data_IF_755953173080
#
_entry.id   IF_755953173080
#
_cell.length_a   1.000
_cell.length_b   1.000
_cell.length_c   1.000
_cell.angle_alpha   90.00
_cell.angle_beta   90.00
_cell.angle_gamma   90.00
#
_symmetry.space_group_name_H-M   'P 1'
#
loop_
_entity.id
_entity.type
_entity.pdbx_description
1 polymer ?
#
# COMPACT_ATOMS: atom_id res chain seq x y z
N UNK A 1 29.77 42.66 -12.24
CA UNK A 1 30.33 41.26 -12.67
C UNK A 1 29.76 40.42 -11.27
N UNK A 2 28.53 39.48 -11.12
CA UNK A 2 29.11 38.12 -10.88
C UNK A 2 27.30 37.74 -11.35
N UNK A 3 27.35 36.32 -11.93
CA UNK A 3 26.48 35.95 -12.48
C UNK A 3 25.41 35.29 -11.46
N UNK A 4 24.53 35.80 -11.52
CA UNK A 4 23.03 35.32 -11.30
C UNK A 4 22.67 33.82 -12.27
N UNK A 5 23.44 32.87 -11.84
CA UNK A 5 23.27 31.47 -12.39
C UNK A 5 21.60 31.16 -12.11
N UNK A 6 20.26 31.15 -13.16
CA UNK A 6 19.34 30.74 -12.78
C UNK A 6 18.92 29.30 -12.85
N UNK A 7 18.98 28.68 -11.78
CA UNK A 7 19.44 27.52 -11.23
C UNK A 7 17.85 26.44 -11.52
N UNK A 8 17.60 25.81 -12.35
CA UNK A 8 16.40 25.00 -12.17
C UNK A 8 16.46 23.96 -10.98
N UNK A 9 15.26 23.62 -10.08
CA UNK A 9 15.04 23.04 -9.16
C UNK A 9 16.00 21.72 -9.45
N UNK A 10 16.39 21.08 -10.52
CA UNK A 10 17.15 20.10 -10.47
C UNK A 10 18.34 19.75 -10.01
N UNK A 11 18.83 21.00 -10.41
CA UNK A 11 20.35 21.67 -9.85
C UNK A 11 20.55 21.42 -8.63
N UNK A 12 19.42 22.81 -7.88
CA UNK A 12 19.67 22.84 -6.51
C UNK A 12 19.55 21.68 -5.53
N UNK A 13 18.57 20.54 -6.07
CA UNK A 13 18.22 19.42 -5.56
C UNK A 13 19.69 18.85 -5.20
N UNK A 14 20.41 19.08 -6.46
CA UNK A 14 21.60 18.14 -6.69
C UNK A 14 23.24 19.09 -5.85
N UNK A 15 22.99 20.03 -5.69
CA UNK A 15 23.92 21.01 -5.14
C UNK A 15 23.39 21.01 -3.71
N UNK A 16 22.53 20.65 -2.72
CA UNK A 16 22.01 21.04 -1.49
C UNK A 16 22.69 19.52 -0.94
N UNK A 17 22.19 18.38 -2.02
CA UNK A 17 22.81 16.92 -1.48
C UNK A 17 24.01 16.94 -1.41
N UNK A 18 25.10 17.16 -2.45
CA UNK A 18 26.76 17.76 -2.27
C UNK A 18 27.11 18.58 -1.25
N UNK A 19 26.13 19.33 -0.31
CA UNK A 19 26.32 20.45 0.52
C UNK A 19 26.50 19.51 2.03
N UNK A 20 25.50 18.56 1.63
CA UNK A 20 24.98 17.90 2.87
C UNK A 20 26.23 16.44 3.28
N UNK A 21 26.41 16.07 1.95
CA UNK A 21 27.35 15.22 1.82
C UNK A 21 28.68 15.36 2.56
N UNK A 22 29.46 16.91 2.20
CA UNK A 22 29.89 17.34 1.91
C UNK A 22 30.64 18.03 4.33
N UNK A 23 29.20 18.29 4.33
CA UNK A 23 29.40 18.67 5.31
C UNK A 23 29.56 20.25 5.89
N UNK A 24 29.07 20.86 4.26
CA UNK A 24 29.41 22.34 4.15
C UNK A 24 27.58 23.29 4.02
N UNK A 25 27.64 23.53 5.44
CA UNK A 25 26.49 23.69 6.32
C UNK A 25 25.86 24.75 5.84
N UNK A 26 26.89 26.06 5.54
CA UNK A 26 26.51 27.43 4.82
C UNK A 26 25.71 27.04 3.43
N UNK A 27 26.10 26.17 2.64
CA UNK A 27 25.86 25.70 1.70
C UNK A 27 24.82 25.46 1.36
N UNK A 28 24.55 24.29 2.21
CA UNK A 28 23.08 23.49 2.60
C UNK A 28 22.01 24.77 2.70
N UNK A 29 22.41 25.53 3.88
CA UNK A 29 21.00 26.38 4.14
C UNK A 29 20.79 27.65 2.86
N UNK A 30 22.18 27.96 2.21
CA UNK A 30 21.66 28.55 0.98
C UNK A 30 21.14 28.08 0.04
N UNK A 31 20.57 27.08 -0.73
CA UNK A 31 20.62 25.96 -1.38
C UNK A 31 18.85 25.78 -0.93
N UNK A 32 18.78 25.18 0.22
CA UNK A 32 17.56 25.05 0.98
C UNK A 32 16.45 26.78 0.92
N UNK A 33 17.42 27.53 1.38
CA UNK A 33 16.48 28.79 0.90
C UNK A 33 15.74 29.23 -0.14
N UNK A 34 16.76 28.90 -1.39
CA UNK A 34 16.92 29.00 -2.62
C UNK A 34 15.65 28.28 -2.98
N UNK A 35 15.25 27.09 -2.88
CA UNK A 35 14.43 25.98 -3.15
C UNK A 35 13.09 26.00 -2.76
N UNK A 36 12.99 26.64 -1.28
CA UNK A 36 11.80 27.44 -0.70
C UNK A 36 11.18 28.77 -1.38
N UNK A 37 12.03 29.27 -1.56
CA UNK A 37 11.45 30.80 -2.40
C UNK A 37 10.94 30.29 -3.63
N UNK A 38 11.57 29.08 -4.42
CA UNK A 38 11.42 29.12 -5.99
C UNK A 38 9.66 28.09 -6.16
N UNK A 39 9.49 27.87 -4.69
CA UNK A 39 8.30 27.14 -4.57
C UNK A 39 7.16 27.81 -3.67
N UNK A 40 7.08 29.52 -4.27
CA UNK A 40 6.62 30.41 -3.46
C UNK A 40 5.99 30.73 -1.81
N UNK A 41 7.37 29.89 -1.05
CA UNK A 41 6.97 30.40 0.11
C UNK A 41 8.06 31.57 0.51
N UNK A 42 7.35 32.06 1.93
CA UNK A 42 8.13 33.46 2.28
C UNK A 42 8.21 33.49 3.59
N UNK A 43 9.07 34.23 4.14
CA UNK A 43 10.12 33.83 5.46
C UNK A 43 9.26 33.61 6.24
N UNK A 44 8.03 34.09 7.01
CA UNK A 44 7.38 33.78 7.93
C UNK A 44 7.54 32.79 8.01
N UNK A 45 7.15 32.03 6.79
CA UNK A 45 6.83 30.53 6.92
C UNK A 45 8.34 29.62 7.39
N UNK A 46 8.94 30.16 7.83
CA UNK A 46 10.47 29.29 7.85
C UNK A 46 11.01 29.46 9.67
N UNK A 47 10.24 30.08 10.61
CA UNK A 47 10.31 30.03 12.04
C UNK A 47 9.70 28.64 12.46
N UNK A 48 10.81 27.81 13.07
CA UNK A 48 11.16 26.57 13.75
C UNK A 48 10.53 27.45 15.29
N UNK A 49 9.29 26.13 15.72
CA UNK A 49 9.12 26.49 17.38
C UNK A 49 10.05 26.50 17.90
N UNK A 50 10.46 27.72 19.09
CA UNK A 50 11.31 27.19 20.05
C UNK A 50 11.28 26.07 20.81
N UNK A 51 10.22 25.50 21.31
CA UNK A 51 9.93 24.52 22.32
C UNK A 51 11.03 23.17 21.48
N UNK A 52 11.03 23.01 20.30
CA UNK A 52 11.33 21.40 19.53
C UNK A 52 13.19 21.13 20.16
N UNK A 53 14.01 22.50 20.52
CA UNK A 53 15.15 21.78 20.86
C UNK A 53 15.24 21.46 22.40
N UNK A 54 14.54 21.99 23.35
CA UNK A 54 14.26 21.82 24.78
C UNK A 54 14.01 20.62 25.30
N UNK A 55 13.04 20.06 24.23
CA UNK A 55 12.23 18.55 24.52
C UNK A 55 13.07 17.11 24.05
N UNK A 56 13.85 17.56 23.32
CA UNK A 56 15.17 16.28 22.80
C UNK A 56 16.30 16.77 23.70
N UNK A 57 16.32 17.78 24.46
CA UNK A 57 17.70 18.15 25.44
C UNK A 57 17.23 17.35 26.87
N UNK A 58 15.92 16.70 27.09
CA UNK A 58 15.42 16.82 28.64
C UNK A 58 15.04 14.90 28.35
N UNK A 59 15.13 14.65 27.07
CA UNK A 59 14.68 13.26 26.88
C UNK A 59 15.88 12.19 26.92
N UNK A 60 16.66 12.67 27.59
CA UNK A 60 18.13 11.57 27.53
C UNK A 60 18.75 11.94 29.25
N UNK A 61 18.36 12.73 29.58
CA UNK A 61 18.90 12.06 30.79
C UNK A 61 18.08 11.21 32.01
N UNK A 62 17.41 10.35 31.53
CA UNK A 62 16.92 9.29 32.14
C UNK A 62 17.46 8.08 31.80
N UNK A 63 18.89 7.65 32.23
CA UNK A 63 19.08 6.33 32.22
C UNK A 63 20.83 6.25 32.52
N UNK A 64 21.38 5.83 33.18
CA UNK A 64 22.81 5.89 33.27
C UNK A 64 23.77 6.79 34.07
N UNK A 65 24.10 6.56 35.37
CA UNK A 65 25.37 7.89 35.89
C UNK A 65 26.99 7.26 35.27
N UNK A 66 27.68 8.71 35.92
CA UNK A 66 28.77 8.74 35.59
C UNK A 66 29.39 7.73 34.28
N UNK A 67 29.71 9.34 33.56
CA UNK A 67 31.08 9.84 33.21
C UNK A 67 30.93 11.13 31.95
N UNK A 68 31.59 11.80 32.06
CA UNK A 68 31.54 13.31 31.51
C UNK A 68 31.18 13.00 30.00
N UNK A 69 30.42 13.22 29.48
CA UNK A 69 30.39 12.96 27.84
C UNK A 69 31.20 14.93 27.72
N UNK A 70 31.34 15.00 26.10
CA UNK A 70 32.01 16.21 25.64
C UNK A 70 30.83 16.85 24.83
N UNK A 71 31.12 17.68 25.80
CA UNK A 71 29.73 18.83 24.81
C UNK A 71 29.81 18.91 23.60
N UNK A 72 29.01 18.39 22.75
CA UNK A 72 28.67 18.98 21.02
C UNK A 72 28.04 20.19 21.26
N UNK A 73 28.77 20.78 20.12
CA UNK A 73 28.69 21.72 19.72
C UNK A 73 26.74 22.21 19.67
N UNK A 74 26.65 23.13 19.98
CA UNK A 74 24.24 23.26 19.65
C UNK A 74 24.85 23.94 18.04
N UNK A 75 25.69 23.96 17.15
CA UNK A 75 25.60 24.17 15.85
C UNK A 75 25.49 23.08 15.44
N UNK A 76 25.95 21.84 15.68
CA UNK A 76 25.68 20.41 15.02
C UNK A 76 24.24 19.95 15.63
N UNK A 77 23.39 20.51 16.56
CA UNK A 77 22.48 20.18 16.82
C UNK A 77 20.96 20.64 15.89
N UNK A 78 21.65 22.30 15.49
CA UNK A 78 20.72 22.74 14.71
C UNK A 78 20.60 22.37 13.04
N UNK A 79 21.93 21.69 12.85
CA UNK A 79 22.11 21.17 11.67
C UNK A 79 21.29 19.91 11.35
N UNK A 80 21.13 18.98 12.41
CA UNK A 80 20.62 17.74 12.51
C UNK A 80 19.12 18.13 12.37
N UNK A 81 18.92 18.99 13.09
CA UNK A 81 17.21 19.20 12.91
C UNK A 81 16.61 20.63 11.85
N UNK A 82 17.92 20.92 11.02
CA UNK A 82 17.35 21.71 9.40
C UNK A 82 17.33 20.69 8.86
N UNK A 83 18.27 19.46 8.64
CA UNK A 83 18.11 18.51 8.21
C UNK A 83 16.65 17.60 8.25
N UNK A 84 15.97 17.38 9.08
CA UNK A 84 15.33 16.93 9.61
C UNK A 84 13.84 17.47 8.93
N UNK A 85 13.55 18.66 9.40
CA UNK A 85 12.65 19.77 8.31
C UNK A 85 12.97 19.80 6.78
N UNK A 86 14.21 19.85 6.60
CA UNK A 86 14.26 19.47 4.79
C UNK A 86 13.73 18.29 4.23
N UNK A 87 13.88 16.93 5.57
CA UNK A 87 12.93 15.68 5.09
C UNK A 87 11.53 15.92 5.23
N UNK A 88 10.96 16.79 6.06
CA UNK A 88 9.77 17.61 6.28
C UNK A 88 9.16 18.44 4.96
N UNK A 89 9.84 18.80 4.51
CA UNK A 89 9.65 19.69 3.69
C UNK A 89 9.61 19.27 2.07
N UNK A 90 10.72 18.49 2.04
CA UNK A 90 10.49 17.16 0.80
C UNK A 90 9.69 16.17 1.13
N UNK A 91 8.94 16.29 2.41
CA UNK A 91 7.35 15.41 2.84
C UNK A 91 6.26 15.49 1.75
N UNK A 92 6.34 15.99 0.85
CA UNK A 92 5.23 15.31 -0.08
C UNK A 92 6.09 14.29 -1.36
N UNK A 93 7.47 14.16 -1.03
CA UNK A 93 8.29 13.29 -1.71
C UNK A 93 9.04 12.06 -1.08
N UNK A 94 8.71 12.43 0.20
CA UNK A 94 9.66 11.41 0.94
C UNK A 94 8.88 10.82 2.00
N UNK A 95 7.77 9.91 1.54
CA UNK A 95 7.48 8.71 1.83
C UNK A 95 7.88 7.51 1.67
N UNK A 96 8.85 7.70 0.29
CA UNK A 96 9.34 6.01 0.20
C UNK A 96 10.75 5.86 1.20
N UNK A 97 10.44 5.85 1.97
CA UNK A 97 11.22 4.34 3.11
C UNK A 97 9.92 3.76 3.49
N UNK A 98 9.18 3.05 3.33
CA UNK A 98 8.27 2.04 4.03
C UNK A 98 9.08 0.95 3.92
N UNK A 99 9.70 0.35 4.89
CA UNK A 99 10.34 -0.49 5.54
C UNK A 99 9.44 -1.81 5.95
N UNK A 100 8.33 -1.51 5.12
CA UNK A 100 7.82 -3.08 5.24
C UNK A 100 7.57 -3.41 4.05
N UNK A 101 7.73 -4.87 4.32
CA UNK A 101 7.98 -6.00 3.58
C UNK A 101 6.56 -6.86 3.40
N UNK A 102 6.21 -7.28 3.06
CA UNK A 102 5.23 -8.25 2.76
C UNK A 102 4.58 -9.14 3.94
N UNK A 103 5.78 -9.27 4.80
CA UNK A 103 5.39 -10.18 5.77
C UNK A 103 4.38 -8.89 7.11
N UNK A 104 5.06 -7.47 6.91
CA UNK A 104 4.37 -7.03 7.71
C UNK A 104 2.89 -6.08 7.42
N UNK A 105 2.88 -7.10 6.06
CA UNK A 105 1.34 -6.82 5.83
C UNK A 105 0.35 -7.51 6.15
N UNK A 106 0.57 -8.90 6.66
CA UNK A 106 0.66 -9.81 6.82
C UNK A 106 -0.50 -9.43 8.47
N UNK A 107 -1.44 -10.05 8.21
CA UNK A 107 -2.99 -9.16 9.39
C UNK A 107 -2.69 -10.84 10.42
N UNK A 108 -2.50 -9.94 11.78
CA UNK A 108 -2.21 -10.62 12.86
C UNK A 108 -2.92 -10.13 14.03
N UNK A 109 -3.69 -11.70 14.82
CA UNK A 109 -4.19 -11.71 15.72
C UNK A 109 -3.96 -10.85 16.81
N UNK A 110 -4.47 -9.70 17.12
CA UNK A 110 -4.19 -9.38 18.58
C UNK A 110 -4.20 -10.07 20.16
N UNK A 111 -4.56 -10.88 19.90
CA UNK A 111 -5.21 -11.48 21.38
C UNK A 111 -4.00 -12.61 21.06
N UNK A 112 -3.74 -13.49 19.81
CA UNK A 112 -2.81 -14.38 20.06
C UNK A 112 -1.27 -14.20 19.45
N UNK A 113 -1.35 -13.37 18.57
CA UNK A 113 -0.31 -12.58 17.85
C UNK A 113 0.00 -13.59 16.40
N UNK A 114 -0.61 -14.03 16.64
CA UNK A 114 -0.70 -15.25 15.08
C UNK A 114 -1.25 -14.50 13.79
N UNK A 115 -0.57 -15.43 12.55
CA UNK A 115 -1.36 -15.04 11.43
C UNK A 115 -3.18 -15.31 11.69
N UNK A 116 -3.82 -14.76 10.94
CA UNK A 116 -5.37 -14.82 11.11
C UNK A 116 -5.78 -15.76 10.01
N UNK A 117 -6.47 -16.96 10.09
CA UNK A 117 -7.22 -17.96 8.96
C UNK A 117 -8.31 -17.43 8.37
N UNK A 118 -8.09 -18.07 7.36
CA UNK A 118 -9.52 -17.51 6.13
C UNK A 118 -10.78 -17.85 6.95
N UNK A 119 -11.45 -16.81 7.34
CA UNK A 119 -13.13 -16.95 7.89
C UNK A 119 -13.87 -17.46 6.64
N UNK A 120 -13.87 -17.51 5.67
CA UNK A 120 -14.97 -17.67 4.98
C UNK A 120 -14.33 -19.59 4.00
N UNK A 121 -13.00 -19.76 4.81
CA UNK A 121 -12.97 -21.01 4.03
C UNK A 121 -13.42 -22.16 4.73
N UNK A 122 -14.21 -22.87 3.72
CA UNK A 122 -15.38 -24.31 3.90
C UNK A 122 -14.53 -25.27 4.68
N UNK A 123 -15.29 -25.93 5.52
CA UNK A 123 -14.79 -26.75 5.97
C UNK A 123 -13.66 -27.80 5.34
N UNK A 124 -12.67 -27.89 6.31
CA UNK A 124 -11.14 -28.83 5.42
C UNK A 124 -11.71 -30.13 4.93
N UNK A 125 -11.55 -30.58 3.71
CA UNK A 125 -11.92 -31.61 3.42
C UNK A 125 -10.71 -32.77 3.96
N UNK A 126 -11.63 -33.48 4.68
CA UNK A 126 -10.61 -34.50 5.88
C UNK A 126 -9.43 -35.13 5.53
N UNK A 127 -9.18 -35.08 4.33
CA UNK A 127 -8.19 -36.14 3.08
C UNK A 127 -7.15 -35.82 2.33
N UNK A 128 -6.19 -35.27 2.64
CA UNK A 128 -5.11 -34.55 2.31
C UNK A 128 -3.67 -34.81 2.43
N UNK A 129 -3.94 -35.15 4.18
CA UNK A 129 -2.47 -35.30 4.42
C UNK A 129 -1.48 -33.93 4.57
N UNK A 130 -1.82 -32.98 3.83
CA UNK A 130 -1.24 -31.89 3.85
C UNK A 130 -1.62 -31.14 5.17
N UNK A 131 -0.33 -30.94 6.23
CA UNK A 131 -0.35 -29.58 7.01
C UNK A 131 -1.00 -28.77 6.21
N UNK A 132 -1.99 -27.52 7.20
CA UNK A 132 -3.05 -26.49 6.73
C UNK A 132 -2.01 -25.61 5.81
N UNK A 133 -1.87 -25.41 4.88
CA UNK A 133 -1.07 -24.45 4.03
C UNK A 133 -0.94 -22.85 4.63
N UNK A 134 0.60 -22.90 5.03
CA UNK A 134 0.55 -20.85 5.64
C UNK A 134 -0.48 -20.40 5.38
N UNK A 135 -1.52 -19.61 5.66
CA UNK A 135 -2.51 -18.82 5.09
C UNK A 135 -2.07 -17.34 5.84
N UNK A 136 -0.91 -16.45 5.38
CA UNK A 136 -0.91 -15.36 5.50
C UNK A 136 -1.90 -14.64 4.86
N UNK A 137 -2.51 -14.19 5.72
CA UNK A 137 -3.41 -12.83 5.09
C UNK A 137 -3.13 -11.33 4.93
N UNK A 138 -2.85 -11.10 3.72
CA UNK A 138 -2.99 -9.49 3.86
C UNK A 138 -4.08 -8.82 3.48
N UNK A 139 -3.99 -7.53 3.91
CA UNK A 139 -5.07 -6.64 3.99
C UNK A 139 -4.39 -5.72 2.54
N UNK A 140 -5.47 -5.69 1.31
CA UNK A 140 -5.44 -5.04 0.17
C UNK A 140 -5.58 -3.76 -0.18
N UNK A 141 -5.73 -2.80 1.28
CA UNK A 141 -6.47 -1.48 1.39
C UNK A 141 -5.44 -0.85 2.37
N UNK A 142 -4.60 -1.15 2.51
CA UNK A 142 -3.82 -0.01 3.11
C UNK A 142 -2.15 -1.03 3.95
N UNK A 143 -0.98 -0.19 3.79
CA UNK A 143 0.14 -0.34 4.88
C UNK A 143 -0.23 -0.86 6.54
N UNK A 144 0.20 -1.32 6.99
CA UNK A 144 0.18 -1.50 8.39
C UNK A 144 0.12 -0.25 9.12
N UNK A 145 -0.68 0.38 10.10
CA UNK A 145 -1.26 1.67 10.63
C UNK A 145 -1.91 2.05 10.26
N UNK A 146 -2.33 2.05 8.60
CA UNK A 146 -3.55 3.06 8.42
C UNK A 146 -5.11 2.21 8.53
N UNK A 147 -6.00 3.50 8.60
CA UNK A 147 -7.72 3.18 9.23
C UNK A 147 -7.82 1.51 8.63
N UNK A 148 -7.87 1.80 7.43
CA UNK A 148 -8.14 0.46 6.63
C UNK A 148 -7.90 -0.69 6.50
N UNK A 149 -6.34 -0.89 7.12
CA UNK A 149 -5.56 -1.87 7.21
C UNK A 149 -5.95 -2.17 8.67
N UNK A 150 -6.54 -1.53 9.52
CA UNK A 150 -6.81 -2.17 10.92
C UNK A 150 -8.18 -2.41 11.32
N UNK A 151 -9.21 -1.76 10.54
CA UNK A 151 -10.42 -2.35 10.56
C UNK A 151 -10.68 -3.88 9.83
N UNK A 152 -9.98 -4.18 8.81
CA UNK A 152 -10.01 -5.30 8.23
C UNK A 152 -9.16 -6.16 9.15
N UNK A 153 -8.00 -5.98 9.45
CA UNK A 153 -7.57 -6.98 10.77
C UNK A 153 -8.61 -7.16 11.87
N UNK A 154 -9.17 -5.97 12.25
CA UNK A 154 -10.31 -6.62 13.21
C UNK A 154 -11.28 -7.18 12.82
N UNK A 155 -12.06 -7.06 11.76
CA UNK A 155 -13.28 -7.20 11.10
C UNK A 155 -12.90 -8.84 10.51
N UNK A 156 -11.70 -8.92 10.72
CA UNK A 156 -11.16 -10.44 10.33
C UNK A 156 -11.19 -11.41 11.50
N UNK A 157 -10.59 -10.77 12.60
CA UNK A 157 -10.34 -11.10 13.89
C UNK A 157 -11.68 -11.92 14.26
N UNK A 158 -12.94 -10.88 13.80
CA UNK A 158 -13.88 -10.98 14.31
C UNK A 158 -15.02 -12.40 13.66
N UNK A 159 -14.47 -12.32 12.80
CA UNK A 159 -14.95 -13.40 11.31
C UNK A 159 -14.67 -14.93 11.80
N UNK A 160 -13.68 -14.21 12.09
CA UNK A 160 -12.68 -15.97 12.83
C UNK A 160 -12.86 -16.59 14.07
N UNK A 161 -13.44 -15.82 15.03
CA UNK A 161 -14.49 -16.36 16.40
C UNK A 161 -16.05 -16.44 16.26
N UNK A 162 -16.83 -16.10 14.73
CA UNK A 162 -18.08 -15.90 14.80
C UNK A 162 -18.65 -16.66 14.52
N UNK A 163 -19.47 -17.84 14.52
CA UNK A 163 -20.86 -18.02 13.59
C UNK A 163 -19.69 -19.50 13.02
N UNK A 164 -18.86 -19.98 13.80
CA UNK A 164 -18.11 -20.90 13.93
C UNK A 164 -18.81 -22.34 13.57
N UNK A 165 -19.81 -22.57 14.53
CA UNK A 165 -20.70 -23.93 13.70
C UNK A 165 -21.61 -23.58 12.55
N UNK A 166 -21.27 -22.18 11.72
CA UNK A 166 -22.75 -21.75 11.45
C UNK A 166 -24.04 -21.91 11.61
N UNK A 167 -24.11 -22.37 13.04
CA UNK A 167 -25.83 -22.01 13.38
C UNK A 167 -26.42 -20.66 13.22
N UNK A 168 -25.78 -19.90 13.48
CA UNK A 168 -26.55 -18.61 12.53
C UNK A 168 -26.64 -18.38 11.23
N UNK A 169 -25.58 -18.59 10.39
CA UNK A 169 -25.88 -18.75 8.77
C UNK A 169 -26.86 -19.62 8.48
N UNK A 170 -26.84 -20.88 9.08
CA UNK A 170 -27.77 -21.98 8.78
C UNK A 170 -29.38 -21.54 9.41
N UNK A 171 -29.52 -20.83 10.35
CA UNK A 171 -31.10 -20.16 10.68
C UNK A 171 -31.60 -19.40 9.85
N UNK A 172 -30.46 -18.58 9.10
CA UNK A 172 -30.56 -16.91 8.16
C UNK A 172 -31.15 -17.48 6.49
N UNK A 173 -30.36 -18.85 6.52
CA UNK A 173 -30.25 -19.79 5.20
C UNK A 173 -30.15 -18.63 4.03
N UNK A 174 -30.70 -18.95 2.70
CA UNK A 174 -29.79 -18.00 1.25
C UNK A 174 -31.77 -16.90 1.37
N UNK A 175 -31.86 -16.66 2.46
CA UNK A 175 -32.98 -15.48 2.00
C UNK A 175 -32.79 -14.02 2.82
N UNK A 176 -33.16 -13.22 1.50
CA UNK A 176 -32.43 -11.60 2.37
C UNK A 176 -33.25 -11.53 3.35
N UNK A 177 -32.58 -10.53 4.36
CA UNK A 177 -33.04 -10.41 5.91
C UNK A 177 -32.67 -8.65 5.80
N UNK A 178 -32.84 -8.09 6.74
CA UNK A 178 -32.79 -6.76 6.75
C UNK A 178 -31.34 -6.34 7.01
N UNK A 179 -30.92 -7.27 7.21
CA UNK A 179 -29.10 -6.72 7.22
C UNK A 179 -27.89 -7.11 6.32
N UNK A 180 -28.60 -8.10 5.10
CA UNK A 180 -28.16 -8.07 4.16
C UNK A 180 -28.29 -7.44 3.00
N UNK A 181 -29.30 -6.68 3.11
CA UNK A 181 -30.39 -5.89 2.43
C UNK A 181 -29.91 -4.27 2.80
N UNK A 182 -29.06 -4.22 3.99
CA UNK A 182 -28.30 -2.63 4.52
C UNK A 182 -27.21 -2.85 4.13
N UNK A 183 -26.56 -4.29 4.36
CA UNK A 183 -24.74 -4.23 3.50
C UNK A 183 -24.37 -5.43 2.68
N UNK A 184 -25.20 -5.15 1.15
CA UNK A 184 -24.97 -5.89 0.64
C UNK A 184 -24.25 -6.05 -0.08
N UNK A 185 -22.98 -5.44 0.17
CA UNK A 185 -21.09 -5.30 -0.41
C UNK A 185 -20.20 -6.02 0.45
N UNK A 186 -20.88 -6.52 1.97
CA UNK A 186 -20.29 -7.03 2.91
C UNK A 186 -20.60 -8.54 3.74
N UNK A 187 -21.44 -9.03 3.31
CA UNK A 187 -22.00 -10.29 3.59
C UNK A 187 -22.62 -10.70 5.08
N UNK A 188 -23.27 -9.31 5.34
CA UNK A 188 -23.36 -9.45 6.56
C UNK A 188 -24.88 -9.67 7.18
N UNK A 189 -24.93 -10.85 7.58
CA UNK A 189 -26.22 -11.73 7.74
C UNK A 189 -26.93 -11.94 8.88
N UNK A 190 -26.60 -11.09 10.14
CA UNK A 190 -26.90 -11.23 11.81
C UNK A 190 -26.87 -9.70 11.97
N UNK A 191 -27.63 -9.55 12.91
CA UNK A 191 -27.05 -8.83 13.74
C UNK A 191 -26.30 -7.81 14.24
N UNK A 192 -25.23 -9.01 15.17
CA UNK A 192 -24.05 -9.14 15.61
C UNK A 192 -23.21 -8.73 14.74
N UNK A 193 -23.00 -8.93 13.63
CA UNK A 193 -22.25 -8.68 12.47
C UNK A 193 -22.24 -7.08 11.91
N UNK A 194 -23.68 -6.75 12.02
CA UNK A 194 -23.80 -5.00 11.49
C UNK A 194 -23.60 -4.20 12.80
N UNK A 195 -24.05 -4.77 13.81
CA UNK A 195 -23.42 -3.91 15.13
C UNK A 195 -22.02 -4.02 15.04
N UNK A 196 -20.98 -4.72 14.70
CA UNK A 196 -19.38 -5.03 15.03
C UNK A 196 -19.04 -4.63 13.85
N UNK A 197 -19.82 -4.49 12.40
CA UNK A 197 -19.43 -3.66 10.90
C UNK A 197 -19.35 -2.36 11.08
N UNK A 198 -20.51 -1.88 12.30
CA UNK A 198 -21.14 -0.08 12.55
C UNK A 198 -19.86 -0.08 13.34
N UNK A 199 -19.66 -0.76 14.55
CA UNK A 199 -18.42 -0.21 15.32
C UNK A 199 -17.25 0.11 14.64
N UNK A 200 -16.42 -0.90 14.17
CA UNK A 200 -15.28 -0.95 13.51
C UNK A 200 -15.60 0.53 12.26
N UNK A 201 -16.49 1.07 11.46
CA UNK A 201 -16.82 1.80 11.02
C UNK A 201 -16.45 3.13 11.56
N UNK A 202 -17.06 3.09 12.76
CA UNK A 202 -17.09 4.48 13.51
C UNK A 202 -15.98 4.60 14.33
N UNK A 203 -15.64 3.50 14.37
CA UNK A 203 -14.02 3.71 14.96
C UNK A 203 -12.67 3.44 14.65
N UNK A 204 -12.79 3.48 13.17
CA UNK A 204 -11.52 4.33 12.06
C UNK A 204 -12.39 5.23 11.41
N UNK A 205 -13.42 5.87 11.80
CA UNK A 205 -13.73 6.97 10.58
C UNK A 205 -14.11 6.95 9.47
N UNK A 206 -14.13 5.60 8.77
CA UNK A 206 -14.33 5.32 7.44
C UNK A 206 -15.98 5.13 6.69
N UNK A 207 -15.79 4.81 6.03
CA UNK A 207 -17.38 4.84 5.26
C UNK A 207 -17.83 3.42 4.72
N UNK A 208 -18.57 2.49 4.15
CA UNK A 208 -18.69 1.63 3.54
C UNK A 208 -19.39 1.95 1.90
N UNK A 209 -18.43 1.13 1.57
CA UNK A 209 -19.28 1.06 -0.06
C UNK A 209 -20.83 1.00 -0.34
N UNK A 210 -22.12 1.77 -1.18
CA UNK A 210 -23.30 1.35 -1.14
C UNK A 210 -23.45 0.53 -2.62
N UNK A 211 -22.67 0.71 -3.64
CA UNK A 211 -23.09 0.38 -5.08
C UNK A 211 -21.70 0.14 -5.86
N UNK A 212 -22.09 -1.15 -6.37
CA UNK A 212 -20.80 -1.39 -7.25
C UNK A 212 -21.49 -1.70 -8.71
N UNK A 213 -20.95 -1.23 -10.07
CA UNK A 213 -21.60 -1.71 -10.95
C UNK A 213 -20.48 -2.40 -12.00
N UNK A 214 -20.85 -3.62 -12.62
CA UNK A 214 -20.13 -3.95 -13.22
C UNK A 214 -20.30 -3.68 -14.67
N UNK A 215 -19.30 -3.53 -15.86
CA UNK A 215 -19.45 -2.58 -17.24
C UNK A 215 -18.99 -3.46 -17.86
N UNK A 216 -20.31 -3.42 -19.49
CA UNK A 216 -19.92 -4.42 -20.55
C UNK A 216 -18.25 -4.41 -21.02
N UNK A 217 -17.76 -3.36 -21.25
CA UNK A 217 -16.30 -3.12 -21.92
C UNK A 217 -15.26 -2.81 -20.95
N UNK A 218 -14.00 -2.63 -20.70
CA UNK A 218 -13.00 -2.23 -20.25
C UNK A 218 -12.89 -0.77 -20.25
N UNK A 219 -13.23 -0.38 -21.78
CA UNK A 219 -12.64 0.92 -21.24
C UNK A 219 -14.36 1.86 -20.29
N UNK A 220 -15.05 1.13 -20.68
CA UNK A 220 -16.13 1.75 -19.88
C UNK A 220 -16.12 1.81 -18.37
N UNK A 221 -15.69 0.51 -17.76
CA UNK A 221 -15.22 0.53 -16.73
C UNK A 221 -13.63 0.75 -16.04
N UNK A 222 -12.58 1.26 -17.26
CA UNK A 222 -11.41 2.31 -16.64
C UNK A 222 -12.50 3.97 -16.74
N UNK A 223 -13.12 4.20 -17.88
CA UNK A 223 -13.71 5.82 -17.53
C UNK A 223 -14.41 6.09 -16.56
N UNK A 224 -15.63 4.75 -15.99
CA UNK A 224 -16.27 5.25 -14.78
C UNK A 224 -15.52 5.11 -13.56
N UNK A 225 -14.17 4.22 -13.44
CA UNK A 225 -13.28 4.26 -12.09
C UNK A 225 -12.00 5.96 -12.35
N UNK A 226 -12.79 6.34 -13.14
CA UNK A 226 -11.75 7.68 -13.11
C UNK A 226 -9.89 7.03 -13.78
N UNK A 227 -9.78 6.36 -14.52
CA UNK A 227 -8.68 5.15 -14.58
C UNK A 227 -8.29 5.47 -16.19
N UNK A 228 -9.12 5.75 -16.69
CA UNK A 228 -9.32 5.72 -18.50
C UNK A 228 -7.41 6.29 -18.75
N UNK A 229 -6.61 5.30 -19.70
CA UNK A 229 -5.50 5.17 -20.29
C UNK A 229 -4.67 4.50 -19.13
N UNK A 230 -5.04 3.71 -18.13
CA UNK A 230 -4.18 2.85 -17.11
C UNK A 230 -3.87 2.25 -18.11
N UNK A 231 -3.83 1.23 -18.80
CA UNK A 231 -3.41 0.22 -19.75
C UNK A 231 -2.77 1.00 -20.79
N UNK A 232 -1.34 0.98 -20.47
CA UNK A 232 -0.35 1.45 -21.75
C UNK A 232 -0.79 0.99 -23.19
N UNK A 233 -1.00 1.45 -24.48
CA UNK A 233 -0.82 1.43 -25.35
C UNK A 233 0.40 0.85 -25.87
N UNK A 234 0.58 -0.64 -25.68
CA UNK A 234 1.76 -1.53 -26.66
C UNK A 234 3.15 -1.02 -26.88
N UNK A 235 3.77 0.00 -26.38
CA UNK A 235 5.26 0.45 -26.32
C UNK A 235 5.93 -0.48 -26.19
N UNK A 236 6.04 -1.76 -26.16
CA UNK A 236 7.25 -2.40 -26.31
C UNK A 236 7.60 -3.09 -24.96
N UNK A 237 6.06 -3.35 -24.45
CA UNK A 237 5.95 -4.39 -23.26
C UNK A 237 5.25 -5.41 -23.34
N UNK A 238 4.39 -5.58 -23.68
CA UNK A 238 3.19 -6.53 -24.13
C UNK A 238 1.73 -6.04 -24.54
N UNK A 239 1.15 -6.90 -24.66
CA UNK A 239 -0.66 -6.78 -24.78
C UNK A 239 -0.78 -6.66 -23.59
N UNK A 240 -2.20 -6.27 -22.91
CA UNK A 240 -2.78 -5.93 -21.88
C UNK A 240 -4.49 -5.99 -21.80
N UNK A 241 -4.84 -7.04 -21.48
CA UNK A 241 -6.80 -6.65 -21.27
C UNK A 241 -6.89 -7.06 -20.20
N UNK A 242 -8.38 -6.15 -19.82
CA UNK A 242 -9.16 -6.79 -19.06
C UNK A 242 -9.97 -7.41 -19.06
N UNK A 243 -10.68 -8.78 -18.37
CA UNK A 243 -11.48 -9.73 -18.92
C UNK A 243 -12.54 -9.44 -18.29
N UNK A 244 -13.11 -8.86 -16.96
CA UNK A 244 -14.25 -8.89 -15.75
C UNK A 244 -13.45 -7.91 -14.86
N UNK A 245 -14.60 -7.10 -14.35
CA UNK A 245 -14.66 -6.67 -12.93
C UNK A 245 -15.84 -5.53 -12.82
N UNK A 246 -15.46 -4.81 -11.87
CA UNK A 246 -16.38 -3.64 -11.35
C UNK A 246 -15.92 -2.47 -10.45
N UNK A 247 -16.86 -1.46 -10.47
CA UNK A 247 -16.13 -0.17 -9.69
C UNK A 247 -17.42 -0.15 -8.72
N UNK A 248 -17.05 1.00 -7.39
CA UNK A 248 -17.64 0.95 -6.62
C UNK A 248 -17.54 2.51 -6.47
N UNK A 249 -18.97 3.61 -5.66
CA UNK A 249 -19.45 4.33 -6.15
C UNK A 249 -18.44 5.74 -5.68
N UNK A 250 -17.05 5.12 -4.56
CA UNK A 250 -16.11 5.96 -4.60
C UNK A 250 -15.42 5.89 -5.62
N UNK A 251 -15.11 5.41 -6.45
CA UNK A 251 -14.27 4.98 -7.75
C UNK A 251 -12.98 3.88 -7.53
N UNK A 252 -13.23 3.38 -6.01
CA UNK A 252 -12.55 2.45 -6.24
C UNK A 252 -13.22 1.04 -7.12
N UNK A 253 -11.84 0.19 -7.67
CA UNK A 253 -12.48 -1.04 -8.40
C UNK A 253 -11.47 -1.84 -8.91
N UNK A 254 -11.86 -3.17 -9.03
CA UNK A 254 -11.92 -4.62 -9.19
C UNK A 254 -11.36 -5.13 -10.86
N UNK A 255 -10.42 -5.81 -11.03
CA UNK A 255 -10.39 -7.16 -12.49
C UNK A 255 -9.57 -7.58 -12.75
N UNK A 256 -9.89 -8.88 -12.99
CA UNK A 256 -9.57 -9.96 -13.60
C UNK A 256 -9.14 -9.57 -15.10
N UNK A 257 -7.56 -9.65 -15.40
CA UNK A 257 -6.99 -9.48 -16.36
C UNK A 257 -5.69 -10.29 -16.46
N UNK A 258 -5.38 -10.12 -18.09
CA UNK A 258 -4.28 -11.07 -18.83
C UNK A 258 -3.43 -10.26 -19.82
N UNK A 259 -2.05 -10.35 -19.05
CA UNK A 259 -1.34 -9.84 -20.00
C UNK A 259 0.20 -10.76 -21.09
N UNK A 260 0.32 -10.71 -22.30
CA UNK A 260 1.08 -11.51 -22.73
C UNK A 260 2.92 -10.31 -22.99
N UNK A 261 3.63 -10.78 -22.12
CA UNK A 261 5.12 -10.35 -22.22
C UNK A 261 5.22 -9.89 -23.23
N UNK A 262 6.39 -9.18 -23.89
CA UNK A 262 7.15 -9.30 -24.85
C UNK A 262 8.10 -10.34 -24.83
N UNK A 263 8.61 -11.14 -24.02
CA UNK A 263 8.96 -12.63 -24.09
C UNK A 263 7.80 -13.84 -24.43
N UNK A 264 6.69 -13.52 -24.81
CA UNK A 264 5.61 -14.53 -24.85
C UNK A 264 5.23 -15.23 -24.02
N UNK A 265 5.14 -14.62 -22.61
CA UNK A 265 4.94 -15.20 -21.13
C UNK A 265 3.53 -14.42 -20.68
N UNK A 266 2.75 -15.31 -20.66
CA UNK A 266 1.01 -14.97 -20.16
C UNK A 266 1.15 -14.83 -18.96
N UNK A 267 0.19 -13.80 -18.59
CA UNK A 267 0.55 -13.21 -16.72
C UNK A 267 -1.35 -13.22 -16.32
N UNK A 268 -1.81 -14.00 -16.02
CA UNK A 268 -2.74 -13.69 -14.95
C UNK A 268 -2.59 -13.10 -13.84
N UNK A 269 -3.63 -11.78 -13.78
CA UNK A 269 -3.91 -11.37 -13.04
C UNK A 269 -5.32 -10.35 -12.08
N UNK A 270 -4.94 -10.41 -10.87
CA UNK A 270 -6.30 -9.12 -10.44
C UNK A 270 -5.86 -8.38 -10.01
N UNK A 271 -6.35 -7.05 -10.49
CA UNK A 271 -6.34 -5.72 -10.02
C UNK A 271 -6.93 -5.07 -9.21
N UNK A 272 -6.73 -4.93 -8.19
CA UNK A 272 -7.76 -3.81 -7.07
C UNK A 272 -6.99 -2.44 -6.83
N UNK A 273 -7.58 -1.15 -6.73
CA UNK A 273 -7.44 -0.34 -6.27
C UNK A 273 -8.75 0.14 -5.19
N UNK A 274 -8.13 0.81 -4.40
CA UNK A 274 -8.70 0.98 -3.10
C UNK A 274 -8.87 2.21 -2.66
N UNK A 275 -9.87 3.10 -3.33
CA UNK A 275 -9.72 4.12 -2.47
C UNK A 275 -10.03 4.35 -0.93
N UNK A 276 -9.14 4.96 -0.13
CA UNK A 276 -8.31 5.42 1.27
C UNK A 276 -9.70 6.25 1.79
N UNK A 277 -10.20 5.96 3.10
CA UNK A 277 -11.24 6.70 3.84
C UNK A 277 -12.56 5.63 3.38
N UNK A 278 -12.56 4.27 2.62
CA UNK A 278 -13.65 3.20 3.15
C UNK A 278 -12.69 2.29 3.22
N UNK A 279 -13.72 1.36 3.78
CA UNK A 279 -13.64 -0.06 4.31
C UNK A 279 -13.58 -1.17 2.85
N UNK A 280 -13.26 -1.69 2.93
CA UNK A 280 -12.94 -3.01 1.84
C UNK A 280 -12.65 -4.58 3.22
N UNK A 281 -13.76 -5.43 2.75
CA UNK A 281 -13.43 -6.64 3.71
C UNK A 281 -12.55 -7.64 2.49
N UNK A 282 -11.99 -7.57 1.64
CA UNK A 282 -11.23 -8.18 1.21
C UNK A 282 -9.84 -8.89 1.01
N UNK A 283 -9.54 -9.40 1.34
CA UNK A 283 -8.03 -9.52 2.18
C UNK A 283 -7.34 -10.48 0.70
N UNK A 284 -5.99 -10.80 0.79
CA UNK A 284 -5.44 -11.88 -0.06
C UNK A 284 -4.50 -12.93 0.82
N UNK A 285 -5.01 -14.04 1.06
CA UNK A 285 -3.90 -15.63 0.95
C UNK A 285 -2.53 -15.55 0.08
N UNK A 286 -1.54 -15.07 0.93
CA UNK A 286 0.08 -15.21 0.52
C UNK A 286 1.03 -16.42 0.41
N UNK A 287 0.43 -17.06 1.18
CA UNK A 287 0.91 -18.31 1.33
C UNK A 287 1.96 -18.60 2.49
N UNK A 288 3.52 -18.28 2.61
CA UNK A 288 4.16 -18.11 3.37
C UNK A 288 4.72 -16.76 2.97
N UNK A 289 4.84 -15.65 3.62
CA UNK A 289 4.95 -14.49 3.30
C UNK A 289 5.92 -14.26 3.69
N UNK A 290 7.19 -15.11 4.45
CA UNK A 290 9.02 -14.96 4.95
C UNK A 290 9.43 -15.67 3.42
N UNK A 291 8.54 -16.32 2.34
CA UNK A 291 10.04 -16.71 0.78
C UNK A 291 9.61 -16.02 0.09
N UNK A 292 9.06 -14.84 -0.08
CA UNK A 292 8.79 -14.01 -0.82
C UNK A 292 10.04 -13.32 -1.39
N UNK A 293 10.70 -13.44 -2.77
CA UNK A 293 11.39 -12.54 -2.42
C UNK A 293 11.08 -10.76 -3.05
N UNK A 294 11.51 -9.74 -2.60
CA UNK A 294 10.88 -8.19 -2.06
C UNK A 294 11.86 -6.87 -2.90
N UNK A 295 11.71 -6.31 -3.59
CA UNK A 295 11.61 -5.08 -4.00
C UNK A 295 11.52 -3.97 -4.56
N UNK A 296 12.10 -2.91 -4.71
CA UNK A 296 11.34 -1.45 -4.83
C UNK A 296 11.64 -1.61 -6.47
N UNK A 297 10.41 -1.19 -7.39
CA UNK A 297 11.72 -0.76 -8.87
C UNK A 297 10.66 0.30 -9.42
N UNK A 298 10.81 0.76 -10.19
CA UNK A 298 10.57 2.34 -10.78
C UNK A 298 10.01 2.02 -12.18
N UNK A 299 8.93 2.47 -12.20
CA UNK A 299 8.23 2.21 -13.49
C UNK A 299 8.46 2.99 -14.65
N UNK A 300 7.88 2.71 -15.68
CA UNK A 300 8.42 3.44 -16.97
C UNK A 300 7.37 4.55 -16.66
N UNK A 301 6.31 4.53 -15.75
CA UNK A 301 5.40 5.45 -15.58
C UNK A 301 5.75 6.47 -14.76
N UNK A 302 6.80 6.17 -14.19
CA UNK A 302 7.61 7.17 -13.05
C UNK A 302 6.50 6.83 -11.44
N UNK A 303 6.24 5.91 -11.17
CA UNK A 303 5.94 5.64 -9.96
C UNK A 303 6.72 4.18 -9.46
N UNK A 304 7.28 4.40 -8.19
CA UNK A 304 7.95 3.09 -7.40
C UNK A 304 6.74 2.28 -6.90
N UNK A 305 6.68 1.21 -7.13
CA UNK A 305 6.08 0.07 -7.01
C UNK A 305 7.06 -0.59 -6.06
N UNK A 306 6.21 -1.80 -4.90
CA UNK A 306 6.82 -3.08 -4.24
C UNK A 306 6.48 -3.75 -4.63
N UNK A 307 7.75 -4.85 -5.59
CA UNK A 307 7.31 -6.15 -6.05
C UNK A 307 7.65 -6.94 -4.94
N UNK A 308 6.70 -8.64 -4.93
CA UNK A 308 6.85 -9.19 -4.29
C UNK A 308 6.67 -10.68 -5.33
N UNK A 309 8.09 -11.56 -5.01
CA UNK A 309 7.99 -13.06 -6.12
C UNK A 309 7.79 -14.06 -4.94
N UNK A 310 6.62 -14.72 -5.56
CA UNK A 310 6.82 -16.20 -4.47
C UNK A 310 6.75 -17.06 -5.67
N UNK A 311 6.51 -18.90 -4.37
CA UNK A 311 6.83 -19.65 -5.84
C UNK A 311 5.03 -19.46 -6.68
N UNK A 312 4.10 -19.85 -5.97
CA UNK A 312 2.67 -19.52 -6.97
C UNK A 312 2.08 -18.30 -7.21
N UNK A 313 2.91 -16.96 -6.58
CA UNK A 313 2.50 -15.89 -7.01
C UNK A 313 3.20 -15.05 -6.67
N UNK A 314 3.32 -13.65 -7.34
CA UNK A 314 3.45 -12.87 -7.23
C UNK A 314 2.51 -11.48 -6.93
N UNK A 315 3.47 -10.23 -6.54
CA UNK A 315 2.08 -8.80 -5.79
C UNK A 315 2.93 -7.75 -6.81
N UNK A 316 2.27 -6.83 -7.13
CA UNK A 316 2.75 -5.69 -7.11
C UNK A 316 1.99 -4.53 -6.31
N UNK A 317 2.19 -3.63 -5.47
CA UNK A 317 1.86 -3.14 -4.26
C UNK A 317 2.27 -1.52 -4.47
N UNK A 318 1.35 -0.47 -4.39
CA UNK A 318 1.63 0.82 -4.56
C UNK A 318 0.63 1.42 -3.58
N UNK A 319 1.25 2.15 -2.65
CA UNK A 319 0.66 3.41 -2.27
C UNK A 319 0.67 4.78 -2.57
N UNK A 320 -0.43 4.82 -3.05
CA UNK A 320 -1.10 6.45 -3.49
C UNK A 320 -1.37 7.29 -2.54
N UNK A 321 -1.27 8.50 -2.72
CA UNK A 321 -2.08 9.82 -1.93
C UNK A 321 -3.78 9.37 -1.65
N UNK A 322 -4.58 8.95 -2.59
CA UNK A 322 -5.64 8.68 -2.33
C UNK A 322 -5.94 7.39 -2.58
N UNK A 323 -5.39 6.19 -2.77
CA UNK A 323 -6.07 4.98 -3.12
C UNK A 323 -4.00 4.33 -2.73
N UNK A 324 -5.03 2.75 -2.27
CA UNK A 324 -3.90 1.80 -2.23
C UNK A 324 -4.12 0.27 -3.32
N UNK A 325 -3.06 0.36 -4.43
CA UNK A 325 -3.18 -0.32 -5.40
C UNK A 325 -2.37 -1.47 -5.24
N UNK A 326 -3.06 -3.00 -5.47
CA UNK A 326 -2.75 -3.92 -5.24
C UNK A 326 -2.96 -5.04 -6.51
N UNK A 327 -1.71 -5.56 -7.22
CA UNK A 327 -1.98 -6.56 -8.29
C UNK A 327 -1.66 -7.82 -8.03
N UNK A 328 -2.73 -8.94 -7.62
CA UNK A 328 -2.19 -10.37 -7.46
C UNK A 328 -1.70 -11.24 -9.07
N UNK A 329 -0.62 -11.35 -8.96
CA UNK A 329 -0.45 -11.95 -10.06
C UNK A 329 -0.42 -13.66 -9.94
N UNK A 330 -1.43 -14.21 -10.73
CA UNK A 330 -1.74 -15.61 -10.48
C UNK A 330 -0.48 -16.39 -10.73
N UNK A 331 0.35 -16.35 -10.81
CA UNK A 331 1.72 -17.22 -11.19
C UNK A 331 2.94 -16.52 -10.55
N UNK A 332 3.92 -17.55 -10.18
CA UNK A 332 4.71 -17.60 -9.35
C UNK A 332 6.34 -17.97 -9.70
N UNK A 333 7.88 -18.11 -9.10
CA UNK A 333 8.71 -18.97 -9.83
C UNK A 333 8.20 -20.35 -10.38
N UNK A 334 7.48 -21.18 -9.80
CA UNK A 334 7.09 -22.61 -10.10
C UNK A 334 5.95 -22.33 -11.36
N UNK A 335 5.91 -23.83 -12.33
CA UNK A 335 5.32 -23.70 -12.75
C UNK A 335 4.12 -24.12 -12.70
N UNK A 336 2.46 -23.37 -13.05
CA UNK A 336 1.90 -23.83 -12.76
C UNK A 336 1.17 -24.70 -13.81
N UNK A 337 1.00 -26.00 -13.86
CA UNK A 337 0.56 -26.89 -14.80
C UNK A 337 -0.84 -27.05 -15.13
N UNK A 338 -1.36 -26.36 -13.57
CA UNK A 338 -3.19 -26.28 -14.19
C UNK A 338 -3.87 -24.95 -14.49
N UNK A 339 -2.99 -23.91 -14.63
CA UNK A 339 -3.44 -22.81 -15.79
C UNK A 339 -2.14 -22.23 -16.94
N UNK A 340 -1.62 -23.50 -17.15
CA UNK A 340 -0.54 -23.34 -17.80
C UNK A 340 0.35 -22.38 -17.97
N UNK A 341 0.87 -21.74 -17.12
CA UNK A 341 1.86 -20.64 -16.94
C UNK A 341 2.95 -21.08 -16.46
N UNK A 342 3.92 -20.07 -17.50
CA UNK A 342 5.21 -20.43 -17.23
C UNK A 342 5.69 -19.46 -16.14
N UNK A 343 7.04 -20.00 -15.21
CA UNK A 343 7.80 -19.42 -14.07
C UNK A 343 8.09 -17.88 -14.45
N UNK A 344 7.65 -17.24 -13.76
CA UNK A 344 7.85 -15.75 -13.48
C UNK A 344 9.16 -15.17 -13.20
N UNK A 345 9.85 -14.72 -13.78
CA UNK A 345 11.68 -14.35 -13.15
C UNK A 345 11.33 -12.80 -12.54
N UNK A 346 12.25 -12.00 -11.88
CA UNK A 346 11.82 -10.86 -11.54
C UNK A 346 11.97 -9.46 -12.84
N UNK A 347 12.43 -9.71 -13.46
CA UNK A 347 12.52 -8.98 -15.23
C UNK A 347 11.21 -8.95 -15.28
N UNK A 348 10.33 -10.13 -15.61
CA UNK A 348 9.40 -10.54 -16.37
C UNK A 348 8.52 -10.25 -15.51
N UNK A 349 8.01 -9.63 -13.96
CA UNK A 349 7.17 -9.30 -13.16
C UNK A 349 7.40 -7.45 -13.00
N UNK A 350 9.00 -7.47 -13.13
CA UNK A 350 9.38 -5.38 -13.64
C UNK A 350 8.61 -5.14 -14.83
N UNK A 351 8.45 -5.94 -16.17
CA UNK A 351 7.84 -5.80 -17.48
C UNK A 351 6.68 -5.59 -17.48
N UNK A 352 5.92 -6.59 -16.35
CA UNK A 352 4.32 -6.90 -16.36
C UNK A 352 4.36 -5.71 -15.80
N UNK A 353 4.57 -4.99 -14.42
CA UNK A 353 4.70 -3.64 -13.49
C UNK A 353 4.45 -2.52 -14.57
N UNK A 354 5.62 -2.51 -15.88
CA UNK A 354 5.45 -1.08 -16.82
C UNK A 354 4.55 -1.20 -17.74
N UNK A 355 3.63 -2.59 -17.82
CA UNK A 355 2.18 -2.57 -18.08
C UNK A 355 1.14 -0.99 -18.21
N UNK A 356 1.63 -0.93 -16.69
CA UNK A 356 0.13 0.15 -16.38
C UNK A 356 0.68 1.40 -16.28
N UNK A 357 -0.11 2.77 -16.40
CA UNK A 357 0.24 3.72 -16.17
C UNK A 357 -0.13 4.20 -15.07
N UNK A 358 0.44 4.25 -14.13
CA UNK A 358 -0.11 4.47 -12.63
C UNK A 358 -0.25 5.85 -12.20
N UNK A 359 0.10 6.81 -13.59
CA UNK A 359 0.03 8.09 -13.01
C UNK A 359 -1.99 8.96 -13.73
N UNK A 360 -2.87 7.52 -14.06
CA UNK A 360 -4.16 7.43 -14.23
C UNK A 360 -4.83 7.16 -12.73
N UNK A 361 -3.49 6.72 -11.95
CA UNK A 361 -4.82 6.57 -10.48
C UNK A 361 -4.01 7.83 -9.42
N UNK A 362 -5.39 7.59 -8.99
CA UNK A 362 -5.67 9.07 -7.58
C UNK A 362 -4.77 9.01 -7.18
#
# INVERSE_FOLDING_TARGET
MENRTDFNIAELVRALDSAVLSGDVDGADEFAAALYRLRGGTEEDAVMPDQFPINIALGNTAYSGGHPMKQKSVKKIVALAAAAALIAALGITALATHLFGLNDLVMKNNDTGGSISNPYAGPASPDDGTSPLPQDLIALQGYPGSKEYKATQEWSAFLTGYDTDHAVLNQVGNSANEYTEKYPLYLVYSKDMADKLEEIIAKYGLKLHTEMTVFDTPEQLLTNAGAAGLLKDNNGTGVNKILSGYVYEDGAFQYDGEAVLTTGKIVQYQFGNYVKGTFSDVYLNVGDASKYQEWQYATQSGATVSLALGENKALVILDLPESFVVINVLGGTMEDAAFAMDPIAKADLEKFADLFDYSRLK
#
